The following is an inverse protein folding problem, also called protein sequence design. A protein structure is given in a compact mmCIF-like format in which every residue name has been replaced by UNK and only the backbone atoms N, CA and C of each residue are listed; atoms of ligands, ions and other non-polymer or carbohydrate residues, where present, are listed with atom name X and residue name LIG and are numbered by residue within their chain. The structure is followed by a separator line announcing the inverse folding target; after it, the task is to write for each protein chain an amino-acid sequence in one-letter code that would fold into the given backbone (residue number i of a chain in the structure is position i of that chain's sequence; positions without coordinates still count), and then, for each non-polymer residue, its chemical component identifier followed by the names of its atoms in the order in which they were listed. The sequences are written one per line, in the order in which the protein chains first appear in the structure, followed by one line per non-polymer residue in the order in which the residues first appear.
data_IF_973222199946
#
_entry.id   IF_973222199946
#
_cell.length_a   1.000
_cell.length_b   1.000
_cell.length_c   1.000
_cell.angle_alpha   90.00
_cell.angle_beta   90.00
_cell.angle_gamma   90.00
#
_symmetry.space_group_name_H-M   'P 1'
#
loop_
_entity.id
_entity.type
_entity.pdbx_description
1 polymer ?
#
# COMPACT_ATOMS: atom_id res chain seq x y z
N UNK A 1 -38.27 -10.99 -37.49
CA UNK A 1 -39.46 -12.14 -37.38
C UNK A 1 -38.86 -13.26 -36.72
N UNK A 2 -39.37 -13.40 -35.38
CA UNK A 2 -39.17 -14.20 -34.88
C UNK A 2 -37.69 -14.78 -33.81
N UNK A 3 -37.83 -14.10 -33.06
CA UNK A 3 -37.86 -14.84 -31.48
C UNK A 3 -38.41 -16.07 -30.57
N UNK A 4 -38.01 -15.90 -29.23
CA UNK A 4 -38.50 -17.29 -28.57
C UNK A 4 -36.80 -18.49 -28.51
N UNK A 5 -36.77 -18.81 -26.51
CA UNK A 5 -36.71 -18.05 -25.72
C UNK A 5 -35.78 -18.84 -24.67
N UNK A 6 -34.88 -18.44 -23.27
CA UNK A 6 -35.47 -18.14 -21.90
C UNK A 6 -34.70 -19.40 -21.60
N UNK A 7 -34.48 -19.37 -20.74
CA UNK A 7 -34.38 -18.80 -19.32
C UNK A 7 -33.81 -17.90 -18.18
N UNK A 8 -34.17 -17.44 -17.27
CA UNK A 8 -33.57 -16.89 -16.06
C UNK A 8 -35.25 -16.40 -15.42
N UNK A 9 -35.06 -16.75 -14.29
CA UNK A 9 -34.40 -16.01 -13.45
C UNK A 9 -34.14 -16.66 -11.92
N UNK A 10 -32.89 -16.18 -11.04
CA UNK A 10 -32.44 -16.14 -9.50
C UNK A 10 -31.75 -15.20 -9.49
N UNK A 11 -32.58 -14.09 -8.42
CA UNK A 11 -32.29 -13.03 -8.21
C UNK A 11 -31.17 -13.15 -7.34
N UNK A 12 -29.97 -12.28 -7.16
CA UNK A 12 -29.06 -11.66 -5.97
C UNK A 12 -27.97 -10.88 -6.62
N UNK A 13 -28.82 -9.43 -6.47
CA UNK A 13 -27.95 -8.53 -6.07
C UNK A 13 -26.73 -8.30 -7.11
N UNK A 14 -27.18 -8.11 -8.48
CA UNK A 14 -26.32 -6.77 -9.23
C UNK A 14 -27.22 -5.76 -9.43
N UNK A 15 -26.18 -4.47 -8.17
CA UNK A 15 -26.23 -3.48 -7.82
C UNK A 15 -25.43 -2.66 -9.26
N UNK A 16 -25.85 -2.50 -9.94
CA UNK A 16 -24.66 -1.74 -11.23
C UNK A 16 -23.80 -0.75 -10.07
N UNK A 17 -22.93 -0.66 -10.47
CA UNK A 17 -21.61 0.02 -10.12
C UNK A 17 -21.96 1.14 -10.80
N UNK A 18 -22.46 2.22 -10.29
CA UNK A 18 -22.78 4.04 -11.00
C UNK A 18 -21.03 4.19 -10.95
N UNK A 19 -20.75 3.97 -12.46
CA UNK A 19 -19.59 4.68 -12.77
C UNK A 19 -19.15 6.39 -12.06
N UNK A 20 -19.22 7.13 -10.88
CA UNK A 20 -19.26 8.01 -10.60
C UNK A 20 -17.83 8.73 -10.46
N UNK A 21 -16.66 7.81 -10.98
CA UNK A 21 -15.45 8.31 -11.12
C UNK A 21 -15.58 10.24 -11.79
N UNK A 22 -15.43 11.05 -10.50
CA UNK A 22 -15.56 12.26 -11.90
C UNK A 22 -14.20 12.43 -12.28
N UNK A 23 -14.01 13.23 -13.34
CA UNK A 23 -13.28 13.29 -14.38
C UNK A 23 -11.94 13.50 -13.70
N UNK A 24 -10.70 12.74 -14.23
CA UNK A 24 -9.38 12.91 -13.81
C UNK A 24 -9.06 14.59 -14.95
N UNK A 25 -9.32 15.52 -14.26
CA UNK A 25 -9.51 17.04 -14.76
C UNK A 25 -8.04 17.47 -14.74
N UNK A 26 -7.13 17.36 -13.95
CA UNK A 26 -5.88 17.54 -14.37
C UNK A 26 -5.03 16.69 -13.53
N UNK A 27 -4.77 15.50 -14.11
CA UNK A 27 -3.12 14.63 -14.11
C UNK A 27 -2.12 15.86 -15.09
N UNK A 28 -1.11 15.84 -14.37
CA UNK A 28 -0.04 16.67 -14.93
C UNK A 28 1.19 15.50 -15.19
N UNK A 29 1.53 14.88 -15.98
CA UNK A 29 2.86 14.31 -16.30
C UNK A 29 3.79 14.68 -16.31
N UNK A 30 4.95 14.41 -15.48
CA UNK A 30 6.38 14.73 -15.55
C UNK A 30 7.12 13.43 -16.00
N UNK A 31 8.21 12.99 -16.24
CA UNK A 31 9.31 12.03 -16.68
C UNK A 31 10.70 12.63 -16.29
N UNK A 32 11.50 12.17 -15.67
CA UNK A 32 12.48 12.73 -15.53
C UNK A 32 13.41 12.09 -16.83
N UNK A 33 14.40 12.36 -17.64
CA UNK A 33 14.84 11.97 -18.40
C UNK A 33 16.44 11.35 -17.60
N UNK A 34 16.45 10.16 -18.51
CA UNK A 34 17.83 9.13 -18.19
C UNK A 34 18.67 10.22 -18.37
N UNK A 35 19.74 10.03 -17.20
CA UNK A 35 20.65 10.86 -17.16
C UNK A 35 21.47 11.49 -15.88
N UNK A 36 20.73 10.96 -14.76
CA UNK A 36 21.82 11.70 -13.39
C UNK A 36 22.71 10.42 -13.22
N UNK A 37 22.22 9.19 -13.10
CA UNK A 37 23.37 8.04 -13.24
C UNK A 37 23.38 7.48 -14.41
N UNK A 38 24.41 8.07 -14.93
CA UNK A 38 24.55 7.13 -16.44
C UNK A 38 24.87 5.38 -15.55
N UNK A 39 23.92 4.97 -15.51
CA UNK A 39 24.62 3.54 -15.26
C UNK A 39 23.20 2.39 -15.94
N UNK A 40 23.29 2.14 -17.60
CA UNK A 40 22.79 1.12 -18.04
C UNK A 40 22.98 0.27 -17.17
N UNK A 41 22.01 -0.53 -16.42
CA UNK A 41 22.32 -2.02 -15.75
C UNK A 41 22.21 -2.80 -16.94
N UNK A 42 23.56 -2.75 -17.23
CA UNK A 42 24.44 -4.11 -18.28
C UNK A 42 23.61 -5.17 -18.33
N UNK A 43 22.56 -5.47 -19.17
CA UNK A 43 21.90 -6.64 -19.23
C UNK A 43 20.77 -7.38 -18.55
N UNK A 44 20.27 -6.17 -17.70
CA UNK A 44 18.68 -5.86 -17.71
C UNK A 44 18.02 -5.32 -18.40
N UNK A 45 16.85 -5.85 -19.09
CA UNK A 45 15.73 -5.71 -19.84
C UNK A 45 14.76 -4.64 -18.50
N UNK A 46 14.91 -3.50 -19.17
CA UNK A 46 13.76 -2.68 -18.48
C UNK A 46 12.47 -2.95 -19.33
N UNK A 47 11.67 -2.93 -18.04
CA UNK A 47 9.97 -3.70 -18.90
C UNK A 47 9.58 -2.55 -18.10
N UNK A 48 9.02 -0.88 -19.13
CA UNK A 48 8.17 -0.07 -18.14
C UNK A 48 6.82 -0.34 -18.49
N UNK A 49 5.95 -1.71 -19.31
CA UNK A 49 4.88 -2.01 -19.41
C UNK A 49 4.64 -2.81 -18.26
N UNK A 50 5.83 -3.17 -17.73
CA UNK A 50 5.01 -4.40 -16.20
C UNK A 50 5.10 -3.43 -15.06
N UNK A 51 4.69 -2.09 -15.26
CA UNK A 51 4.39 -1.41 -14.32
C UNK A 51 3.11 -0.64 -14.26
N UNK A 52 2.69 -0.92 -15.40
CA UNK A 52 0.92 -0.35 -15.64
C UNK A 52 0.58 -0.56 -14.28
N UNK A 53 0.25 -1.45 -14.08
CA UNK A 53 -0.69 -1.83 -12.60
C UNK A 53 -0.37 -1.26 -11.66
N UNK A 54 0.66 -0.56 -11.30
CA UNK A 54 1.45 0.09 -10.21
C UNK A 54 1.30 1.34 -10.33
N UNK A 55 1.29 2.01 -11.44
CA UNK A 55 1.53 3.42 -11.77
C UNK A 55 -0.53 3.50 -11.91
N UNK A 56 -1.28 2.96 -12.20
CA UNK A 56 -2.69 3.10 -12.26
C UNK A 56 -3.41 2.88 -11.33
N UNK A 57 -2.62 2.00 -10.10
CA UNK A 57 -3.03 2.01 -8.64
C UNK A 57 -2.76 3.34 -7.93
N UNK A 58 -2.06 3.68 -7.92
CA UNK A 58 -1.17 4.86 -7.25
C UNK A 58 -1.99 6.16 -7.91
N UNK A 59 -2.35 6.36 -9.07
CA UNK A 59 -2.97 7.31 -9.24
C UNK A 59 -4.31 7.80 -8.86
N UNK A 60 -5.22 6.04 -9.49
CA UNK A 60 -6.89 5.98 -8.91
C UNK A 60 -7.06 6.09 -7.90
N UNK A 61 -5.55 5.41 -6.87
CA UNK A 61 -6.05 5.48 -5.41
C UNK A 61 -6.22 6.89 -4.60
N UNK A 62 -4.92 7.46 -5.31
CA UNK A 62 -4.84 9.14 -4.48
C UNK A 62 -6.90 9.78 -4.72
N UNK A 63 -6.85 9.96 -6.74
CA UNK A 63 -7.81 10.44 -6.88
C UNK A 63 -9.24 10.08 -6.28
N UNK A 64 -9.65 8.65 -6.28
CA UNK A 64 -10.95 8.08 -5.46
C UNK A 64 -10.50 8.88 -3.91
N UNK A 65 -9.52 9.12 -3.48
CA UNK A 65 -9.93 9.85 -2.07
C UNK A 65 -9.68 11.14 -2.09
N UNK A 66 -9.03 11.55 -3.30
CA UNK A 66 -9.28 13.29 -3.15
C UNK A 66 -9.21 13.86 -4.70
N UNK A 67 -10.53 13.65 -5.54
CA UNK A 67 -10.76 13.79 -6.85
C UNK A 67 -10.57 15.21 -7.32
N UNK A 68 -10.52 16.15 -6.40
CA UNK A 68 -10.29 17.54 -6.93
C UNK A 68 -9.19 17.76 -6.22
N UNK A 69 -8.18 16.79 -6.21
CA UNK A 69 -6.58 17.24 -5.99
C UNK A 69 -6.12 17.57 -7.40
N UNK A 70 -5.10 18.12 -6.74
CA UNK A 70 -4.11 18.24 -8.74
C UNK A 70 -2.96 17.09 -8.19
N UNK A 71 -3.26 16.11 -9.12
CA UNK A 71 -1.90 15.13 -9.14
C UNK A 71 -1.05 14.80 -10.09
N UNK A 72 0.08 14.67 -9.61
CA UNK A 72 1.53 15.01 -10.60
C UNK A 72 1.89 14.14 -10.51
N UNK A 73 2.09 13.06 -11.81
CA UNK A 73 3.18 11.43 -12.03
C UNK A 73 4.20 12.06 -12.13
N UNK A 74 4.80 11.71 -11.74
CA UNK A 74 6.38 11.90 -11.58
C UNK A 74 7.41 10.63 -12.02
N UNK A 75 7.86 9.98 -13.05
CA UNK A 75 8.19 8.68 -13.50
C UNK A 75 9.27 8.81 -13.54
N UNK A 76 10.35 7.86 -13.45
CA UNK A 76 11.49 7.15 -13.78
C UNK A 76 11.74 6.22 -14.76
N UNK A 77 13.09 6.35 -14.96
CA UNK A 77 13.59 5.22 -16.49
C UNK A 77 13.19 3.64 -16.03
N UNK A 78 13.71 4.14 -14.42
CA UNK A 78 13.99 2.56 -13.96
C UNK A 78 13.72 2.51 -12.37
N UNK A 79 13.53 1.67 -11.62
CA UNK A 79 12.82 1.49 -10.23
C UNK A 79 14.14 1.39 -9.29
N UNK A 80 15.63 1.63 -9.26
CA UNK A 80 16.41 1.95 -8.83
C UNK A 80 16.89 3.35 -8.78
N UNK A 81 18.19 3.48 -8.86
CA UNK A 81 18.59 4.96 -8.28
C UNK A 81 17.86 5.87 -9.17
N UNK A 82 17.53 5.29 -10.60
CA UNK A 82 16.70 6.97 -11.26
C UNK A 82 15.45 7.41 -10.52
N UNK A 83 14.94 6.71 -9.42
CA UNK A 83 13.67 6.69 -8.46
C UNK A 83 14.61 8.14 -7.42
N UNK A 84 15.67 7.98 -6.91
CA UNK A 84 16.46 9.07 -6.78
C UNK A 84 16.20 10.63 -7.27
N UNK A 85 16.28 10.73 -8.74
CA UNK A 85 16.18 11.95 -9.41
C UNK A 85 14.63 12.08 -9.78
N UNK A 86 14.22 11.28 -9.29
CA UNK A 86 12.40 11.47 -9.33
C UNK A 86 11.96 12.02 -8.44
N UNK A 87 12.63 11.47 -6.78
CA UNK A 87 12.16 12.53 -5.55
C UNK A 87 12.62 13.79 -5.69
N UNK A 88 14.17 13.60 -6.15
CA UNK A 88 14.91 14.91 -6.18
C UNK A 88 14.49 16.07 -7.22
N UNK A 89 13.74 15.53 -7.97
CA UNK A 89 13.27 16.66 -8.84
C UNK A 89 11.87 17.34 -8.43
N UNK A 90 11.28 16.27 -7.72
CA UNK A 90 10.30 16.86 -6.70
C UNK A 90 10.27 17.36 -5.95
N UNK A 91 11.56 17.12 -5.07
CA UNK A 91 11.80 17.79 -4.06
C UNK A 91 12.45 19.37 -4.31
N UNK A 92 13.24 19.53 -5.58
CA UNK A 92 14.07 20.61 -6.38
C UNK A 92 13.35 21.63 -6.43
N UNK A 93 12.17 20.98 -7.41
CA UNK A 93 10.97 22.01 -8.23
C UNK A 93 10.17 22.22 -7.48
N UNK A 94 10.14 21.60 -6.39
CA UNK A 94 8.63 21.34 -5.30
C UNK A 94 7.35 21.70 -6.05
N UNK A 95 7.12 20.64 -6.87
CA UNK A 95 5.91 19.98 -7.77
C UNK A 95 5.15 19.77 -7.11
N UNK A 96 5.14 19.56 -6.20
CA UNK A 96 4.08 18.83 -5.03
C UNK A 96 4.19 19.09 -3.21
N UNK A 97 3.26 19.07 -3.03
CA UNK A 97 3.40 19.44 -1.25
C UNK A 97 2.97 17.99 0.01
N UNK A 98 2.08 16.95 -1.16
CA UNK A 98 2.51 15.25 -0.76
C UNK A 98 2.80 14.42 -1.62
N UNK A 99 3.44 13.53 -1.15
CA UNK A 99 4.65 12.75 -2.36
C UNK A 99 4.12 11.63 -1.56
N UNK A 100 3.39 10.46 -2.68
CA UNK A 100 3.22 9.01 -2.28
C UNK A 100 4.26 8.26 -3.32
N UNK A 101 4.81 6.98 -2.54
CA UNK A 101 5.69 6.40 -3.72
C UNK A 101 5.52 4.92 -3.27
N UNK A 102 5.02 3.97 -4.31
CA UNK A 102 5.17 2.74 -3.66
C UNK A 102 6.10 1.53 -3.88
N UNK A 103 7.29 2.09 -4.08
CA UNK A 103 8.35 1.61 -4.56
C UNK A 103 9.65 1.27 -3.02
N UNK A 104 10.06 -0.02 -3.15
CA UNK A 104 11.22 0.39 -2.07
C UNK A 104 12.30 -1.02 -2.15
N UNK A 105 13.34 -1.15 -1.54
CA UNK A 105 14.17 -2.67 -1.40
C UNK A 105 13.77 -2.72 -0.19
N UNK A 106 13.48 -4.39 -0.51
CA UNK A 106 13.39 -5.59 0.68
C UNK A 106 14.52 -5.68 2.05
N UNK A 107 15.17 -4.64 2.02
CA UNK A 107 16.16 -4.45 2.97
C UNK A 107 16.48 -2.98 3.25
N UNK A 108 17.37 -2.92 4.46
CA UNK A 108 18.47 -1.56 4.59
C UNK A 108 20.15 -2.38 4.63
N UNK A 109 20.36 -3.03 4.33
CA UNK A 109 21.61 -3.50 3.73
C UNK A 109 21.53 -3.92 2.57
N UNK A 110 22.05 -2.64 2.08
CA UNK A 110 22.16 -1.82 0.85
C UNK A 110 23.82 -1.32 0.16
N UNK A 111 24.24 -1.48 -0.93
CA UNK A 111 25.29 -1.06 -1.23
C UNK A 111 25.58 0.58 -0.69
N UNK A 112 27.20 1.19 -0.35
CA UNK A 112 26.96 2.34 0.06
C UNK A 112 26.17 3.22 -0.84
N UNK A 113 25.41 4.26 -0.98
CA UNK A 113 24.67 5.33 -1.54
C UNK A 113 23.73 5.15 -2.21
N UNK A 114 22.84 3.99 -1.57
CA UNK A 114 22.05 3.84 -1.62
C UNK A 114 21.05 4.41 -0.53
N UNK A 115 21.27 4.83 0.82
CA UNK A 115 20.97 5.03 2.00
C UNK A 115 21.06 6.58 1.88
N UNK A 116 22.04 7.30 2.42
CA UNK A 116 22.48 8.17 2.94
C UNK A 116 22.33 9.81 2.11
N UNK A 117 22.34 9.60 0.13
CA UNK A 117 21.99 10.36 -0.73
C UNK A 117 20.60 10.77 -0.69
N UNK A 118 19.68 9.23 -0.51
CA UNK A 118 18.17 9.62 -1.38
C UNK A 118 17.89 9.82 0.36
N UNK A 119 17.99 9.06 1.88
CA UNK A 119 17.99 10.21 2.75
C UNK A 119 18.46 11.72 2.91
N UNK A 120 19.13 12.14 2.31
CA UNK A 120 19.22 13.82 2.43
C UNK A 120 18.61 14.77 1.21
N UNK A 121 18.24 13.58 0.60
CA UNK A 121 16.60 14.47 -0.53
C UNK A 121 15.20 14.51 0.19
N UNK A 122 15.32 13.22 0.80
CA UNK A 122 14.23 13.04 2.06
C UNK A 122 13.97 14.64 2.92
N UNK A 123 15.03 14.23 3.26
CA UNK A 123 15.35 15.59 4.61
C UNK A 123 15.21 17.14 3.96
N UNK A 124 15.73 17.44 2.90
CA UNK A 124 15.47 18.75 2.00
C UNK A 124 14.03 18.35 1.68
N UNK A 125 13.04 17.69 1.15
CA UNK A 125 11.52 17.98 0.98
C UNK A 125 10.65 18.08 2.52
N UNK A 126 11.18 17.36 3.47
CA UNK A 126 10.80 17.68 4.83
C UNK A 126 11.14 18.73 5.48
N UNK A 127 11.89 19.80 5.74
CA UNK A 127 12.71 20.87 5.56
C UNK A 127 12.24 21.92 4.80
N UNK A 128 11.35 21.77 3.57
CA UNK A 128 10.77 22.64 2.89
C UNK A 128 9.59 22.42 3.00
N UNK A 129 9.08 21.68 3.55
CA UNK A 129 7.63 21.66 4.04
C UNK A 129 6.92 20.35 3.08
N UNK A 130 7.41 19.63 2.38
CA UNK A 130 6.59 18.39 1.57
C UNK A 130 6.44 17.07 2.79
N UNK A 131 5.13 16.63 2.50
CA UNK A 131 4.79 15.15 3.04
C UNK A 131 5.24 14.25 2.68
N UNK A 132 6.13 13.32 2.81
CA UNK A 132 6.81 11.85 2.03
C UNK A 132 6.20 10.96 2.74
N UNK A 133 5.28 10.04 1.78
CA UNK A 133 4.57 8.61 2.41
C UNK A 133 5.12 7.33 1.60
N UNK A 134 5.54 6.43 2.08
CA UNK A 134 5.70 5.39 1.61
C UNK A 134 5.02 3.84 2.01
N UNK A 135 5.12 3.48 0.88
CA UNK A 135 4.82 1.91 1.12
C UNK A 135 5.31 1.26 2.03
N UNK A 136 5.13 0.54 2.68
CA UNK A 136 5.85 -0.29 3.88
C UNK A 136 6.11 -1.88 3.82
N UNK A 137 6.04 -2.00 2.52
CA UNK A 137 6.55 -3.28 1.81
C UNK A 137 5.18 -4.37 2.40
N UNK A 138 5.21 -5.53 1.22
CA UNK A 138 4.42 -6.34 0.88
C UNK A 138 4.96 -7.90 1.40
N UNK A 139 5.97 -7.82 2.33
CA UNK A 139 6.63 -9.05 2.45
C UNK A 139 6.94 -9.30 3.72
N UNK A 140 6.16 -8.55 4.71
CA UNK A 140 6.26 -8.65 6.29
C UNK A 140 7.55 -8.35 7.16
N UNK A 141 7.78 -8.80 7.91
CA UNK A 141 9.42 -8.73 8.14
C UNK A 141 10.08 -9.35 7.41
N UNK A 142 10.13 -9.40 6.05
CA UNK A 142 11.06 -9.96 4.97
C UNK A 142 11.89 -11.33 5.05
N UNK A 143 12.15 -11.93 6.38
CA UNK A 143 12.72 -13.01 6.64
C UNK A 143 12.50 -13.93 5.61
N UNK A 144 11.31 -14.14 4.71
CA UNK A 144 11.32 -15.84 4.15
C UNK A 144 11.80 -15.18 2.48
N UNK A 145 12.30 -13.75 2.84
CA UNK A 145 12.78 -13.09 1.23
C UNK A 145 14.96 -12.93 1.50
N UNK A 146 14.56 -12.31 2.67
CA UNK A 146 16.51 -12.14 2.58
C UNK A 146 17.06 -12.81 4.05
N UNK A 147 16.26 -13.94 4.64
CA UNK A 147 16.86 -14.88 5.63
C UNK A 147 17.40 -14.30 6.91
N UNK A 148 16.47 -12.94 7.24
CA UNK A 148 16.35 -12.42 8.73
C UNK A 148 15.04 -11.17 8.77
N UNK A 149 14.47 -10.96 9.87
CA UNK A 149 14.06 -9.77 10.03
C UNK A 149 14.67 -8.83 10.16
N UNK A 150 14.09 -7.73 8.90
CA UNK A 150 14.36 -5.88 8.35
C UNK A 150 13.14 -5.25 8.03
N UNK A 151 12.64 -4.22 7.85
CA UNK A 151 12.03 -3.02 7.54
C UNK A 151 12.41 -2.72 5.91
N UNK A 152 11.78 -2.65 5.36
CA UNK A 152 11.87 -1.98 4.35
C UNK A 152 12.41 -1.06 3.39
N UNK A 153 13.57 -0.11 2.57
CA UNK A 153 14.00 0.96 2.61
C UNK A 153 13.40 1.59 1.26
N UNK A 154 12.73 3.06 1.21
CA UNK A 154 12.91 3.70 2.17
C UNK A 154 11.61 3.43 3.19
N UNK A 155 11.24 3.14 3.47
CA UNK A 155 9.87 2.89 4.59
C UNK A 155 10.19 3.18 6.04
N UNK A 156 11.82 2.49 6.22
CA UNK A 156 12.62 2.56 7.36
C UNK A 156 12.89 3.80 7.41
N UNK A 157 13.21 4.80 6.71
CA UNK A 157 13.76 6.39 7.46
C UNK A 157 12.45 7.35 8.47
N UNK A 158 13.32 7.69 9.53
CA UNK A 158 12.10 8.20 10.67
C UNK A 158 11.37 9.35 9.90
N UNK A 159 11.96 10.03 8.44
CA UNK A 159 11.51 11.34 8.45
C UNK A 159 10.67 11.01 6.89
N UNK A 160 10.07 9.80 6.90
CA UNK A 160 8.88 9.62 5.98
C UNK A 160 7.91 8.91 6.85
N UNK A 161 6.27 9.48 6.60
CA UNK A 161 5.11 8.08 7.19
C UNK A 161 5.59 6.76 6.50
N UNK A 162 5.57 6.25 7.00
CA UNK A 162 5.66 4.71 6.34
C UNK A 162 4.41 4.19 6.84
N UNK A 163 3.39 3.40 5.40
CA UNK A 163 2.19 3.33 5.10
C UNK A 163 1.99 1.95 5.32
N UNK A 164 1.29 1.18 6.45
CA UNK A 164 1.23 -0.36 6.23
C UNK A 164 -0.36 -0.63 6.14
N UNK A 165 -0.77 -1.84 5.24
CA UNK A 165 -1.75 -2.56 5.15
C UNK A 165 -2.70 -3.14 5.98
N UNK A 166 -3.81 -2.81 5.86
CA UNK A 166 -5.51 -3.85 6.21
C UNK A 166 -5.68 -4.74 5.47
N UNK A 167 -6.81 -5.68 6.05
CA UNK A 167 -8.10 -6.04 5.39
C UNK A 167 -8.89 -5.38 5.70
N UNK A 168 -9.52 -4.86 4.85
CA UNK A 168 -11.16 -4.10 4.97
C UNK A 168 -12.27 -4.50 5.41
N UNK A 169 -13.48 -4.87 6.32
CA UNK A 169 -14.47 -5.79 5.89
C UNK A 169 -15.68 -4.33 5.74
N UNK A 170 -16.47 -4.29 4.80
CA UNK A 170 -17.37 -3.28 4.15
C UNK A 170 -18.93 -4.34 3.84
N UNK A 171 -19.81 -3.11 4.81
CA UNK A 171 -21.16 -4.47 4.94
C UNK A 171 -21.57 -3.46 3.58
N UNK A 172 -23.00 -4.30 3.28
CA UNK A 172 -23.33 -4.63 2.16
C UNK A 172 -24.43 -2.84 2.11
N UNK A 173 -24.29 -2.07 3.03
CA UNK A 173 -24.58 -0.19 3.25
C UNK A 173 -23.75 0.59 2.80
N UNK A 174 -22.47 -0.50 2.12
CA UNK A 174 -21.22 0.91 2.42
C UNK A 174 -20.57 1.36 3.30
N UNK A 175 -20.97 0.73 4.82
CA UNK A 175 -20.40 1.31 5.95
C UNK A 175 -19.39 0.03 6.50
N UNK A 176 -18.33 0.51 7.51
CA UNK A 176 -17.09 0.44 7.76
C UNK A 176 -17.82 -0.84 8.54
N UNK A 177 -17.09 -2.06 9.10
CA UNK A 177 -17.51 -3.02 9.88
C UNK A 177 -16.30 -3.56 10.82
N UNK A 178 -15.07 -4.36 10.14
CA UNK A 178 -13.74 -3.92 10.99
C UNK A 178 -12.98 -3.92 10.00
N UNK A 179 -11.79 -4.10 10.40
CA UNK A 179 -10.50 -4.27 10.06
C UNK A 179 -9.41 -5.08 10.35
N UNK A 180 -8.46 -5.98 9.74
CA UNK A 180 -7.68 -6.75 10.56
C UNK A 180 -6.21 -6.49 9.99
N UNK A 181 -4.97 -6.85 10.80
CA UNK A 181 -4.03 -6.77 10.20
C UNK A 181 -3.95 -7.29 8.81
N UNK A 182 -3.40 -6.86 7.69
CA UNK A 182 -3.00 -7.75 6.35
C UNK A 182 -1.57 -8.65 6.67
N UNK A 183 -1.84 -9.50 6.66
CA UNK A 183 -1.31 -10.73 6.37
C UNK A 183 -1.98 -11.99 6.06
N UNK A 184 -1.44 -13.07 4.87
CA UNK A 184 -2.18 -13.71 4.13
C UNK A 184 -2.01 -15.10 4.08
N UNK A 185 -2.16 -16.45 4.63
CA UNK A 185 -1.99 -17.56 4.24
C UNK A 185 -3.13 -17.98 3.04
N UNK A 186 -2.75 -19.40 2.35
CA UNK A 186 -3.47 -19.96 1.34
C UNK A 186 -3.74 -21.60 1.55
N UNK A 187 -5.04 -21.79 0.67
CA UNK A 187 -4.82 -23.24 0.60
C UNK A 187 -5.95 -23.24 -0.46
N UNK A 188 -5.80 -24.29 -1.43
CA UNK A 188 -6.30 -24.37 -2.49
C UNK A 188 -7.44 -25.73 -2.84
N UNK A 189 -8.56 -25.47 -3.19
CA UNK A 189 -9.60 -26.23 -3.38
C UNK A 189 -8.98 -27.42 -4.26
N UNK A 190 -9.37 -28.96 -3.47
CA UNK A 190 -8.73 -29.90 -4.89
C UNK A 190 -10.46 -30.70 -5.57
N UNK A 191 -11.20 -29.81 -5.13
CA UNK A 191 -12.59 -30.93 -4.97
C UNK A 191 -12.96 -31.42 -4.17
N UNK A 192 -12.50 -31.89 -3.33
CA UNK A 192 -13.04 -32.09 -1.60
C UNK A 192 -12.77 -31.96 -0.93
N UNK A 193 -11.26 -31.26 -0.39
CA UNK A 193 -10.85 -30.67 0.48
C UNK A 193 -9.76 -29.25 0.28
N UNK A 194 -9.35 -28.56 1.13
CA UNK A 194 -8.13 -27.43 1.01
C UNK A 194 -6.69 -28.01 1.45
N UNK A 195 -6.08 -28.04 0.44
CA UNK A 195 -4.94 -28.27 0.53
C UNK A 195 -3.85 -26.99 0.22
N UNK A 196 -2.63 -26.94 1.00
CA UNK A 196 -2.74 -27.42 2.11
C UNK A 196 -3.67 -27.12 3.34
N UNK A 197 -3.93 -27.94 4.24
CA UNK A 197 -4.98 -27.60 5.27
C UNK A 197 -5.01 -26.08 5.71
N UNK A 198 -6.27 -25.81 5.77
CA UNK A 198 -6.14 -23.99 6.38
C UNK A 198 -5.28 -23.88 7.51
N UNK A 199 -4.34 -23.14 8.07
CA UNK A 199 -4.92 -21.19 7.20
C UNK A 199 -3.85 -21.43 6.18
N UNK A 200 -2.84 -22.87 5.69
CA UNK A 200 -2.18 -22.99 4.56
C UNK A 200 -1.00 -22.51 4.55
N UNK A 201 -0.52 -22.11 3.20
CA UNK A 201 1.25 -21.96 3.43
C UNK A 201 0.83 -20.25 3.22
N UNK A 202 1.86 -19.34 3.74
CA UNK A 202 2.52 -17.74 3.67
C UNK A 202 2.04 -17.15 2.13
N UNK A 203 2.02 -16.47 2.02
CA UNK A 203 1.56 -16.03 0.67
C UNK A 203 2.18 -14.23 0.57
N UNK A 204 1.95 -13.47 1.50
CA UNK A 204 2.04 -11.94 1.55
C UNK A 204 1.24 -11.59 2.43
N UNK A 205 1.67 -10.05 2.84
CA UNK A 205 1.09 -8.98 3.81
C UNK A 205 1.95 -7.64 4.23
N UNK A 206 1.37 -6.89 5.07
CA UNK A 206 1.82 -5.83 5.85
C UNK A 206 3.45 -6.14 6.08
N UNK A 207 4.17 -5.04 5.40
CA UNK A 207 5.79 -4.91 5.73
C UNK A 207 5.64 -4.32 7.19
N UNK A 208 6.60 -4.42 7.81
CA UNK A 208 7.26 -3.92 9.58
C UNK A 208 8.02 -4.03 10.05
N UNK A 209 8.31 -4.14 11.19
CA UNK A 209 9.41 -4.49 12.21
C UNK A 209 10.24 -3.39 12.94
N UNK A 210 11.95 -3.45 12.58
CA UNK A 210 12.41 -2.40 13.66
C UNK A 210 13.57 -1.81 12.73
N UNK A 211 13.73 -1.12 12.37
CA UNK A 211 14.98 -0.69 11.52
C UNK A 211 16.30 -1.59 12.12
N UNK A 212 17.47 -1.92 11.24
CA UNK A 212 18.26 -2.09 12.00
C UNK A 212 19.35 -0.98 11.71
N UNK A 213 19.16 -0.23 11.51
CA UNK A 213 20.43 1.00 10.81
C UNK A 213 19.77 2.74 11.80
N UNK A 214 18.17 2.96 11.56
CA UNK A 214 17.60 3.98 12.31
C UNK A 214 17.48 3.58 13.32
N UNK A 215 18.08 4.65 14.24
CA UNK A 215 17.70 4.85 15.71
C UNK A 215 16.37 5.22 15.77
N UNK A 216 15.71 4.74 17.12
CA UNK A 216 14.23 5.01 17.02
C UNK A 216 13.88 6.60 17.13
N UNK A 217 13.19 7.21 16.36
CA UNK A 217 13.34 8.93 16.80
C UNK A 217 12.37 9.41 18.01
N UNK A 218 12.60 10.33 17.69
CA UNK A 218 11.83 11.30 19.66
C UNK A 218 10.47 11.07 19.79
N UNK A 219 9.94 11.12 18.48
CA UNK A 219 8.24 10.87 18.17
C UNK A 219 7.72 9.95 18.67
N UNK A 220 8.42 8.66 18.41
CA UNK A 220 8.13 7.31 18.76
C UNK A 220 8.31 6.76 20.25
N UNK A 221 9.05 7.23 20.78
CA UNK A 221 9.47 7.28 22.39
C UNK A 221 8.19 6.92 23.05
N UNK A 222 8.05 6.01 23.98
CA UNK A 222 7.01 6.42 24.89
C UNK A 222 5.54 5.73 24.21
N UNK A 223 5.58 6.04 22.81
CA UNK A 223 4.55 5.43 21.97
C UNK A 223 4.62 3.67 21.88
N UNK A 224 5.85 3.61 21.03
CA UNK A 224 6.01 2.66 20.63
C UNK A 224 6.14 1.05 21.74
N UNK A 225 5.79 0.14 22.44
CA UNK A 225 5.60 -0.79 23.10
C UNK A 225 6.91 -1.44 23.01
N UNK A 226 7.53 -1.66 24.23
CA UNK A 226 9.14 -2.20 24.51
C UNK A 226 8.56 -4.18 24.09
N UNK A 227 7.96 -4.36 23.56
CA UNK A 227 7.37 -6.10 23.58
C UNK A 227 8.12 -5.88 21.84
N UNK A 228 7.69 -4.69 20.99
CA UNK A 228 7.85 -4.85 19.66
C UNK A 228 9.37 -4.39 19.58
N UNK A 229 10.33 -4.06 20.79
CA UNK A 229 11.87 -4.66 20.20
C UNK A 229 11.84 -5.64 20.40
N UNK A 230 11.66 -6.17 21.78
CA UNK A 230 11.97 -6.98 22.05
C UNK A 230 11.64 -8.31 21.29
N UNK A 231 10.87 -8.84 20.74
CA UNK A 231 10.25 -9.47 19.42
C UNK A 231 11.48 -9.66 18.26
N UNK A 232 11.89 -8.01 17.72
CA UNK A 232 12.52 -8.19 16.80
C UNK A 232 13.86 -8.16 17.48
N UNK A 233 14.64 -8.21 18.68
CA UNK A 233 15.80 -8.34 19.17
C UNK A 233 16.44 -7.12 19.37
N UNK A 234 16.15 -6.04 18.91
CA UNK A 234 16.59 -4.48 19.07
C UNK A 234 16.10 -3.29 19.17
N UNK A 235 16.35 -2.49 19.39
CA UNK A 235 15.62 -1.51 19.47
C UNK A 235 15.58 0.03 18.46
N UNK A 236 15.51 0.34 17.52
CA UNK A 236 15.64 0.90 16.48
C UNK A 236 14.01 1.88 15.74
N UNK A 237 14.13 2.81 14.57
CA UNK A 237 12.74 3.10 14.27
C UNK A 237 11.84 1.88 13.57
N UNK A 238 10.55 2.02 13.85
CA UNK A 238 10.11 1.09 14.16
C UNK A 238 8.54 1.19 12.96
N UNK A 239 8.24 0.08 11.89
CA UNK A 239 7.50 0.76 10.89
C UNK A 239 6.18 -0.08 11.16
N UNK A 240 5.12 -0.04 10.34
CA UNK A 240 4.85 1.20 9.76
C UNK A 240 4.52 2.21 11.05
N UNK A 241 4.10 3.63 10.25
CA UNK A 241 3.58 4.28 11.09
C UNK A 241 1.98 4.35 11.61
N UNK A 242 1.42 4.49 10.17
CA UNK A 242 -0.23 4.04 10.09
C UNK A 242 -0.44 3.24 9.48
N UNK A 243 -1.98 2.94 8.69
CA UNK A 243 -1.83 2.05 7.50
C UNK A 243 -3.39 2.82 7.32
N UNK A 244 -4.01 1.58 5.90
CA UNK A 244 -4.84 1.37 5.16
C UNK A 244 -4.82 0.54 4.46
N UNK A 245 -6.16 0.09 4.14
CA UNK A 245 -6.71 -1.22 3.03
C UNK A 245 -5.54 -1.18 2.14
N UNK A 246 -4.83 -2.24 2.15
CA UNK A 246 -3.65 -2.89 1.61
C UNK A 246 -4.28 -4.45 0.91
N UNK A 247 -4.95 -5.41 1.66
CA UNK A 247 -5.22 -6.70 1.05
C UNK A 247 -5.63 -6.94 -0.02
N UNK A 248 -5.44 -7.34 -1.20
CA UNK A 248 -5.49 -7.58 -2.96
C UNK A 248 -6.87 -7.97 -2.86
N UNK A 249 -7.31 -8.79 -1.81
CA UNK A 249 -8.68 -9.89 -1.30
C UNK A 249 -9.69 -8.46 -0.51
N UNK A 250 -9.48 -7.25 0.01
CA UNK A 250 -10.85 -6.59 0.09
C UNK A 250 -10.39 -5.04 -0.32
N UNK A 251 -9.07 -4.57 -1.00
CA UNK A 251 -8.46 -3.94 -1.84
C UNK A 251 -9.45 -3.47 -2.98
N UNK A 252 -8.87 -2.78 -4.05
CA UNK A 252 -9.50 -1.98 -5.11
C UNK A 252 -9.64 -2.28 -6.25
N UNK A 253 -10.74 -2.40 -6.73
CA UNK A 253 -10.80 -3.12 -8.54
C UNK A 253 -10.25 -1.36 -8.81
N UNK A 254 -9.17 -1.61 -9.84
CA UNK A 254 -8.23 -0.95 -10.58
C UNK A 254 -8.98 -1.25 -11.85
N UNK A 255 -9.09 -0.09 -13.05
CA UNK A 255 -9.16 -0.35 -14.12
C UNK A 255 -8.46 0.31 -15.23
N UNK A 256 -7.82 -0.64 -16.05
CA UNK A 256 -7.16 0.11 -17.52
C UNK A 256 -6.87 -0.49 -18.71
N UNK A 257 -6.47 0.31 -19.52
CA UNK A 257 -6.50 -0.23 -21.16
C UNK A 257 -5.38 -0.81 -21.17
N UNK A 258 -5.39 -2.14 -21.53
CA UNK A 258 -4.17 -2.83 -21.84
C UNK A 258 -4.15 -4.06 -22.74
N UNK A 259 -2.89 -4.03 -23.20
CA UNK A 259 -2.70 -5.56 -24.42
C UNK A 259 -2.77 -6.82 -23.52
N UNK A 260 -4.22 -7.43 -24.06
CA UNK A 260 -4.32 -8.55 -23.92
C UNK A 260 -3.47 -9.64 -24.33
N UNK A 261 -3.52 -11.35 -23.91
CA UNK A 261 -2.37 -12.56 -24.49
C UNK A 261 -3.11 -12.39 -26.17
N UNK A 262 -3.77 -11.80 -26.57
CA UNK A 262 -4.50 -12.03 -28.08
C UNK A 262 -4.18 -11.12 -28.72
N UNK A 263 -3.35 -9.86 -28.31
CA UNK A 263 -2.97 -9.08 -28.95
C UNK A 263 -4.13 -7.76 -29.24
N UNK A 264 -5.10 -7.60 -28.26
CA UNK A 264 -5.96 -6.94 -28.56
C UNK A 264 -5.88 -5.95 -27.29
N UNK A 265 -6.12 -4.49 -27.73
CA UNK A 265 -6.12 -3.45 -26.68
C UNK A 265 -7.47 -3.30 -26.18
N UNK A 266 -7.87 -3.42 -25.02
CA UNK A 266 -9.12 -3.34 -24.25
C UNK A 266 -9.01 -2.61 -23.00
N UNK A 267 -10.49 -2.09 -22.08
CA UNK A 267 -10.46 -1.58 -20.99
C UNK A 267 -10.40 -3.13 -19.95
N UNK A 268 -9.81 -2.75 -18.62
CA UNK A 268 -10.43 -3.93 -17.77
C UNK A 268 -10.36 -3.79 -16.94
N UNK A 269 -11.05 -4.38 -15.77
CA UNK A 269 -11.10 -4.21 -14.13
C UNK A 269 -10.05 -5.77 -13.48
N UNK A 270 -9.31 -5.08 -12.82
CA UNK A 270 -8.70 -6.43 -11.80
C UNK A 270 -8.32 -5.75 -10.62
N UNK A 271 -8.19 -6.99 -9.61
CA UNK A 271 -7.68 -6.62 -8.13
C UNK A 271 -6.34 -6.49 -7.83
N UNK A 272 -6.03 -5.58 -7.61
CA UNK A 272 -4.66 -5.64 -7.15
C UNK A 272 -4.70 -4.38 -5.27
N UNK A 273 -3.49 -4.68 -4.75
CA UNK A 273 -3.83 -4.11 -3.46
C UNK A 273 -1.96 -3.86 -3.28
N UNK A 274 -1.41 -4.40 -2.02
CA UNK A 274 -0.20 -4.14 -1.38
C UNK A 274 -0.19 -3.00 -0.25
N UNK A 275 0.74 -2.77 0.18
CA UNK A 275 0.79 -1.07 1.16
C UNK A 275 0.99 -0.26 -0.16
N UNK A 276 1.39 -0.61 -1.22
CA UNK A 276 1.21 0.62 -2.37
C UNK A 276 -0.28 0.75 -2.87
N UNK A 277 -1.37 0.11 -2.27
CA UNK A 277 -2.56 0.48 -2.70
C UNK A 277 -2.71 1.65 -0.94
N UNK A 278 -2.13 1.28 -0.09
CA UNK A 278 -2.31 1.72 0.88
C UNK A 278 -1.60 3.10 1.36
N UNK A 279 -0.48 3.55 0.93
CA UNK A 279 0.53 5.08 1.07
C UNK A 279 -0.43 5.93 -0.45
N UNK A 280 -1.00 5.61 -1.45
CA UNK A 280 -1.69 6.56 -2.44
C UNK A 280 -2.88 6.77 -1.13
N UNK A 281 -3.66 5.73 -0.81
CA UNK A 281 -5.12 6.11 0.25
C UNK A 281 -4.70 7.38 0.75
N UNK A 282 -3.55 7.09 2.01
CA UNK A 282 -3.02 8.02 3.10
C UNK A 282 -2.91 9.19 2.27
N UNK A 283 -2.14 9.24 1.49
CA UNK A 283 -1.68 10.87 0.52
C UNK A 283 -3.35 11.77 0.21
N UNK A 284 -4.33 10.83 -0.24
CA UNK A 284 -5.39 11.32 -0.64
C UNK A 284 -5.98 11.92 0.36
N UNK A 285 -6.16 11.37 1.35
CA UNK A 285 -6.65 11.44 2.93
C UNK A 285 -5.90 12.66 3.51
N UNK A 286 -4.28 13.14 3.57
CA UNK A 286 -3.33 14.09 3.78
C UNK A 286 -4.06 15.15 3.18
N UNK A 287 -4.02 14.70 1.38
CA UNK A 287 -4.64 15.71 0.59
C UNK A 287 -5.94 16.62 1.07
N UNK A 288 -7.29 15.82 1.76
CA UNK A 288 -8.40 16.47 2.11
C UNK A 288 -8.11 17.40 3.78
N UNK A 289 -6.63 16.17 4.29
CA UNK A 289 -6.48 17.59 6.31
C UNK A 289 -5.85 18.60 5.49
N UNK A 290 -4.79 18.60 4.53
CA UNK A 290 -4.26 19.94 3.64
C UNK A 290 -5.48 21.06 3.66
N UNK A 291 -6.14 20.30 2.85
CA UNK A 291 -7.21 21.49 2.47
C UNK A 291 -7.62 22.08 3.38
N UNK A 292 -8.67 21.32 4.98
CA UNK A 292 -9.34 21.28 5.97
C UNK A 292 -8.58 21.91 7.13
N UNK A 293 -6.96 22.14 7.00
CA UNK A 293 -6.08 23.16 7.61
C UNK A 293 -5.88 24.25 6.86
N UNK A 294 -5.90 24.45 5.66
CA UNK A 294 -5.30 25.59 5.14
C UNK A 294 -3.95 25.59 4.23
N UNK A 295 -3.32 25.35 4.55
CA UNK A 295 -1.97 24.67 4.71
C UNK A 295 -1.27 23.33 4.49
N UNK A 296 -0.41 23.38 4.05
CA UNK A 296 0.12 21.82 4.04
C UNK A 296 0.80 21.13 5.20
N UNK A 297 0.56 19.86 5.70
CA UNK A 297 1.27 19.58 7.02
C UNK A 297 2.51 19.29 6.70
N UNK A 298 3.21 18.97 5.59
CA UNK A 298 4.32 18.13 5.37
C UNK A 298 4.65 17.07 6.38
N UNK A 299 6.02 16.92 7.13
CA UNK A 299 6.14 16.01 8.16
C UNK A 299 5.29 15.50 9.20
N UNK A 300 4.42 15.00 9.22
CA UNK A 300 3.34 14.81 10.00
C UNK A 300 3.47 13.65 10.81
N UNK A 301 4.75 12.63 11.26
CA UNK A 301 5.07 11.65 11.98
C UNK A 301 5.14 12.52 13.34
N UNK A 302 5.61 13.57 14.01
CA UNK A 302 5.37 13.87 15.41
C UNK A 302 4.04 14.33 15.88
N UNK A 303 3.36 14.61 14.87
CA UNK A 303 1.64 14.95 14.80
C UNK A 303 0.82 13.83 15.26
N UNK A 304 1.18 12.32 14.24
CA UNK A 304 0.64 11.26 14.37
C UNK A 304 0.76 10.77 15.69
N UNK A 305 1.65 10.87 15.93
CA UNK A 305 2.59 10.00 17.30
C UNK A 305 1.79 10.79 18.54
N UNK A 306 1.38 11.90 18.57
CA UNK A 306 1.21 12.35 19.59
C UNK A 306 -0.47 12.47 20.09
N UNK A 307 -1.19 11.91 18.80
CA UNK A 307 -2.80 11.48 18.84
C UNK A 307 -2.81 10.17 18.84
N UNK A 308 -1.62 9.46 19.49
CA UNK A 308 -1.19 7.94 19.54
C UNK A 308 -2.58 7.67 20.82
N UNK A 309 -3.68 6.52 20.38
CA UNK A 309 -5.16 5.94 21.32
C UNK A 309 -5.74 7.10 21.27
N UNK A 310 -5.70 7.99 20.65
CA UNK A 310 -6.97 9.28 20.83
C UNK A 310 -8.25 8.33 19.52
N UNK A 311 -9.35 9.04 18.79
CA UNK A 311 -10.03 8.41 18.12
C UNK A 311 -9.73 8.69 16.73
N UNK A 312 -8.70 9.89 16.60
CA UNK A 312 -8.25 10.00 15.34
C UNK A 312 -7.95 8.92 14.40
N UNK A 313 -7.30 7.55 15.22
CA UNK A 313 -6.97 6.18 14.32
C UNK A 313 -8.21 5.32 14.89
N UNK A 314 -8.39 4.09 14.37
CA UNK A 314 -8.76 2.62 14.32
C UNK A 314 -7.71 1.99 14.73
N UNK A 315 -7.65 1.58 16.17
CA UNK A 315 -6.72 0.58 16.87
C UNK A 315 -6.81 -1.00 15.90
N UNK A 316 -5.93 -1.55 14.97
CA UNK A 316 -6.11 -2.98 14.89
C UNK A 316 -5.54 -3.70 15.63
N UNK A 317 -6.36 -4.94 15.72
CA UNK A 317 -5.68 -5.99 17.09
C UNK A 317 -6.48 -6.80 16.26
N UNK A 318 -5.88 -7.75 16.81
CA UNK A 318 -5.82 -9.62 16.40
C UNK A 318 -7.52 -9.53 16.29
N UNK A 319 -8.52 -10.58 15.75
CA UNK A 319 -9.89 -10.82 15.50
C UNK A 319 -9.76 -11.32 16.22
N UNK A 320 -11.56 -12.04 16.96
CA UNK A 320 -11.65 -12.82 18.11
C UNK A 320 -12.16 -14.35 17.69
N UNK A 321 -12.15 -14.00 15.83
CA UNK A 321 -11.98 -15.66 14.92
C UNK A 321 -11.59 -15.34 13.90
N UNK A 322 -11.04 -16.54 13.09
CA UNK A 322 -10.25 -16.86 11.98
C UNK A 322 -11.57 -16.35 10.99
N UNK A 323 -11.24 -15.19 10.22
CA UNK A 323 -11.40 -14.83 9.28
C UNK A 323 -10.98 -15.07 7.89
N UNK A 324 -11.64 -15.23 6.85
CA UNK A 324 -11.06 -15.80 5.82
C UNK A 324 -12.11 -15.32 4.41
N UNK A 325 -11.85 -15.68 3.19
CA UNK A 325 -12.28 -15.61 2.36
C UNK A 325 -12.40 -16.22 1.40
N UNK A 326 -13.10 -17.23 0.37
CA UNK A 326 -13.03 -17.53 -0.51
C UNK A 326 -12.81 -16.90 -2.17
N UNK A 327 -11.97 -17.45 -2.85
CA UNK A 327 -12.06 -16.56 -4.09
C UNK A 327 -12.12 -17.78 -5.01
N UNK A 328 -12.78 -17.29 -6.24
CA UNK A 328 -12.71 -18.06 -7.45
C UNK A 328 -11.56 -17.14 -8.61
N UNK A 329 -10.85 -18.02 -9.02
CA UNK A 329 -9.75 -17.54 -9.86
C UNK A 329 -10.29 -17.82 -11.11
N UNK A 330 -9.65 -17.45 -12.18
CA UNK A 330 -9.93 -18.20 -13.98
C UNK A 330 -8.57 -18.48 -13.61
N UNK A 331 -8.87 -19.61 -14.73
CA UNK A 331 -7.65 -20.52 -14.71
C UNK A 331 -6.66 -20.13 -15.72
N UNK A 332 -7.25 -19.35 -16.50
CA UNK A 332 -6.57 -18.38 -17.54
C UNK A 332 -5.76 -17.35 -17.53
N UNK A 333 -6.34 -16.58 -16.26
CA UNK A 333 -6.41 -15.29 -15.62
C UNK A 333 -6.92 -14.47 -16.26
N UNK A 334 -7.76 -14.51 -17.24
CA UNK A 334 -8.60 -13.70 -18.17
C UNK A 334 -10.08 -13.57 -18.19
N UNK A 335 -10.82 -14.98 -18.29
CA UNK A 335 -12.05 -15.02 -18.46
C UNK A 335 -12.17 -16.70 -17.72
N UNK A 336 -13.49 -16.88 -17.88
CA UNK A 336 -14.14 -18.17 -17.14
C UNK A 336 -14.22 -19.60 -18.56
N UNK A 337 -13.70 -18.99 -19.68
CA UNK A 337 -13.38 -19.59 -21.01
C UNK A 337 -12.91 -20.87 -20.35
N UNK A 338 -11.61 -20.67 -19.94
CA UNK A 338 -11.13 -22.23 -18.90
C UNK A 338 -11.30 -22.81 -17.77
N UNK A 339 -12.38 -21.93 -17.11
CA UNK A 339 -13.02 -22.75 -15.96
C UNK A 339 -12.56 -22.06 -15.11
N UNK A 340 -12.89 -22.20 -13.46
CA UNK A 340 -12.62 -21.54 -12.52
C UNK A 340 -11.71 -22.49 -10.98
N UNK A 341 -10.54 -21.63 -10.81
CA UNK A 341 -10.21 -22.59 -9.17
C UNK A 341 -10.48 -21.80 -7.98
N UNK A 342 -10.68 -22.42 -6.62
CA UNK A 342 -11.02 -22.11 -5.56
C UNK A 342 -9.27 -21.75 -4.66
N UNK A 343 -9.40 -20.58 -4.27
CA UNK A 343 -8.21 -20.19 -3.09
C UNK A 343 -9.25 -19.74 -1.94
N UNK A 344 -8.86 -20.32 -0.60
CA UNK A 344 -8.74 -20.19 0.61
C UNK A 344 -7.77 -18.82 0.75
N UNK A 345 -8.68 -17.95 1.47
CA UNK A 345 -7.36 -16.74 2.00
C UNK A 345 -7.85 -16.41 3.20
N UNK A 346 -6.52 -17.23 4.44
CA UNK A 346 -7.19 -16.48 5.58
C UNK A 346 -6.31 -15.23 6.05
N UNK A 347 -6.87 -14.74 6.54
CA UNK A 347 -6.19 -13.16 6.68
C UNK A 347 -5.55 -13.33 8.20
N UNK A 348 -5.12 -11.87 8.51
CA UNK A 348 -4.25 -11.78 10.09
C UNK A 348 -3.57 -13.09 10.14
N UNK A 349 -2.87 -13.46 9.30
CA UNK A 349 -1.56 -14.45 9.07
C UNK A 349 -0.33 -13.92 8.88
N UNK A 350 0.50 -12.98 9.83
CA UNK A 350 1.65 -12.47 9.76
C UNK A 350 2.68 -13.56 10.23
N UNK A 351 4.00 -13.31 10.14
CA UNK A 351 5.29 -13.85 10.33
C UNK A 351 5.69 -13.74 11.52
N UNK A 352 6.58 -12.43 11.58
CA UNK A 352 7.42 -12.11 13.42
C UNK A 352 6.28 -11.28 13.66
N UNK A 353 5.79 -10.35 12.67
CA UNK A 353 5.11 -9.40 12.59
C UNK A 353 3.95 -9.62 13.96
N UNK A 354 3.22 -8.46 14.71
CA UNK A 354 1.79 -9.12 15.08
C UNK A 354 1.33 -7.39 15.72
N UNK A 355 -0.18 -7.93 15.48
CA UNK A 355 -1.14 -7.02 15.76
C UNK A 355 -1.41 -6.99 17.16
N UNK A 356 -1.64 -5.96 17.72
CA UNK A 356 -1.54 -5.86 19.37
C UNK A 356 -2.31 -4.77 19.51
N UNK A 357 -3.33 -3.90 21.02
CA UNK A 357 -3.36 -3.15 21.03
C UNK A 357 -2.51 -1.75 21.04
N UNK A 358 -2.86 -0.74 20.71
CA UNK A 358 -1.63 0.70 20.47
C UNK A 358 -1.21 0.81 19.65
N UNK A 359 0.10 0.89 19.47
CA UNK A 359 1.15 0.51 18.31
C UNK A 359 1.47 -0.53 18.49
N UNK A 360 1.67 -1.35 16.58
CA UNK A 360 1.86 -2.26 16.92
C UNK A 360 2.97 -2.71 15.11
N UNK A 361 3.82 -3.59 14.81
CA UNK A 361 4.45 -3.39 13.93
C UNK A 361 4.09 -3.85 12.74
N UNK A 362 2.72 -4.41 12.46
CA UNK A 362 2.15 -4.83 11.69
C UNK A 362 1.22 -3.41 10.95
N UNK A 363 0.64 -2.46 11.62
CA UNK A 363 -0.32 -1.49 11.42
C UNK A 363 -0.11 0.14 11.98
N UNK A 364 1.09 -0.06 12.65
CA UNK A 364 1.80 1.29 13.10
C UNK A 364 0.23 2.08 14.40
N UNK A 365 0.47 2.98 14.21
CA UNK A 365 -0.97 3.06 15.24
C UNK A 365 -2.59 3.07 14.46
N UNK A 366 -2.71 2.42 13.63
CA UNK A 366 -3.79 2.70 12.88
C UNK A 366 -4.60 2.77 11.98
N UNK A 367 -5.32 3.01 11.60
CA UNK A 367 -5.78 3.54 10.49
C UNK A 367 -6.89 4.30 10.72
N UNK A 368 -6.73 6.13 9.63
CA UNK A 368 -7.21 7.00 10.19
C UNK A 368 -8.87 7.07 10.01
N UNK A 369 -9.18 7.68 10.85
CA UNK A 369 -10.73 7.62 11.05
C UNK A 369 -11.31 9.19 10.63
N UNK A 370 -12.89 9.32 11.19
CA UNK A 370 -13.52 10.58 10.02
C UNK A 370 -12.86 11.41 11.47
N UNK A 371 -12.63 11.34 12.69
CA UNK A 371 -12.29 12.52 13.29
C UNK A 371 -10.56 12.33 13.19
N UNK A 372 -9.57 11.77 12.02
CA UNK A 372 -8.16 12.46 11.60
C UNK A 372 -8.28 13.68 11.30
N UNK A 373 -9.23 13.97 10.37
CA UNK A 373 -9.19 15.63 9.73
C UNK A 373 -9.78 16.42 10.37
N UNK A 374 -10.39 16.40 11.58
CA UNK A 374 -10.43 17.12 13.09
C UNK A 374 -9.12 16.95 14.04
N UNK A 375 -8.98 16.09 13.88
CA UNK A 375 -7.40 16.03 14.40
C UNK A 375 -6.18 16.89 14.28
N UNK A 376 -6.35 16.81 12.67
CA UNK A 376 -5.38 17.69 11.68
C UNK A 376 -5.75 19.41 11.39
N UNK A 377 -6.97 19.56 11.82
CA UNK A 377 -7.14 21.42 11.78
C UNK A 377 -6.91 21.78 12.65
#
# INVERSE_FOLDING_TARGET
MLDLLGTKPGSGLHQPVRNRHASLRTLRIHSVAPGTYNHPEKGIAQDPQGWYGEETLDIEAVHGMAPAAKIVYVGAPNNFQDLDAALNYVVDRHVASIVTNSYGFRTEILPQGYIKPYESIILQGVVTGIGIYFSSGDNNDESLVVGYTTTDWPASSPYVTAVGGTSLAVGASNNYLFETAWGTKTSSWTGTTWSPTPPGSWLYGSGGGVSRIFSEPSYQVGVVPKSVFTAQGRTGRAVPDISAVGDPNTGYLIGETQTFPNGTIAYSEYRIGGTSLSSPLVAGIMALADQAAGHPHGFANPLFYSLAGSAAFTDITHPSSTVAVVRANYVNSIDASAGVVYRLRTMDQTLSLNASPGYDDVTGLGTPTSSFLSALK
#
